data_IF_060577552190
#
_entry.id   IF_060577552190
#
_cell.length_a   1.000
_cell.length_b   1.000
_cell.length_c   1.000
_cell.angle_alpha   90.00
_cell.angle_beta   90.00
_cell.angle_gamma   90.00
#
_symmetry.space_group_name_H-M   'P 1'
#
loop_
_entity.id
_entity.type
_entity.pdbx_description
1 polymer ?
#
# COMPACT_ATOMS: atom_id res chain seq x y z
N UNK A 1 0.23 -22.51 -10.15
CA UNK A 1 -0.19 -23.42 -9.76
C UNK A 1 -1.73 -23.49 -9.34
N UNK A 2 -2.53 -22.60 -9.11
CA UNK A 2 -3.82 -22.88 -9.09
C UNK A 2 -4.58 -23.59 -10.39
N UNK A 3 -5.42 -24.48 -10.04
CA UNK A 3 -6.23 -25.13 -10.82
C UNK A 3 -7.81 -24.88 -11.39
N UNK A 4 -8.38 -25.15 -12.56
CA UNK A 4 -9.62 -24.94 -12.29
C UNK A 4 -10.70 -25.36 -11.06
N UNK A 5 -10.68 -26.59 -10.21
CA UNK A 5 -10.88 -26.96 -8.97
C UNK A 5 -10.78 -26.58 -7.49
N UNK A 6 -8.78 -26.07 -7.34
CA UNK A 6 -8.28 -26.15 -6.48
C UNK A 6 -7.38 -24.70 -6.41
N UNK A 7 -7.86 -23.88 -5.38
CA UNK A 7 -6.69 -22.87 -5.25
C UNK A 7 -5.52 -23.31 -4.81
N UNK A 8 -4.12 -22.93 -5.25
CA UNK A 8 -3.16 -23.95 -4.81
C UNK A 8 -2.46 -22.52 -4.38
N UNK A 9 -1.61 -22.29 -3.71
CA UNK A 9 -1.03 -20.92 -2.73
C UNK A 9 0.42 -21.62 -2.16
N UNK A 10 1.45 -21.61 -2.12
CA UNK A 10 2.69 -21.44 -1.14
C UNK A 10 3.29 -20.45 -0.16
N UNK A 11 3.59 -20.99 1.00
CA UNK A 11 3.70 -19.82 1.97
C UNK A 11 5.19 -20.62 2.47
N UNK A 12 6.22 -19.76 2.25
CA UNK A 12 7.54 -19.93 2.71
C UNK A 12 7.96 -18.97 4.34
N UNK A 13 9.41 -19.35 4.87
CA UNK A 13 9.60 -18.52 6.19
C UNK A 13 9.22 -18.88 6.98
N UNK A 14 8.61 -17.72 8.05
CA UNK A 14 7.91 -17.86 9.32
C UNK A 14 6.35 -18.52 9.12
N UNK A 15 6.40 -18.38 8.28
CA UNK A 15 4.97 -19.89 7.60
C UNK A 15 5.18 -21.25 8.05
N UNK A 16 6.17 -21.63 7.70
CA UNK A 16 7.05 -23.52 8.27
C UNK A 16 7.33 -23.22 9.35
N UNK A 17 8.14 -22.11 9.67
CA UNK A 17 7.93 -22.42 11.49
C UNK A 17 6.98 -22.93 12.40
N UNK A 18 6.23 -22.02 11.95
CA UNK A 18 4.77 -22.07 13.36
C UNK A 18 4.25 -23.65 12.85
N UNK A 19 4.35 -24.29 11.27
CA UNK A 19 3.55 -25.64 11.49
C UNK A 19 1.91 -25.68 11.40
N UNK A 20 1.22 -24.68 11.18
CA UNK A 20 0.05 -24.61 11.28
C UNK A 20 0.01 -23.85 10.05
N UNK A 21 -0.86 -24.40 9.15
CA UNK A 21 -1.44 -24.01 7.56
C UNK A 21 -3.03 -22.90 7.87
N UNK A 22 -3.72 -23.41 8.79
CA UNK A 22 -4.59 -22.62 9.34
C UNK A 22 -4.41 -20.93 9.35
N UNK A 23 -3.10 -20.52 10.22
CA UNK A 23 -2.54 -19.81 10.70
C UNK A 23 -2.13 -18.80 9.30
N UNK A 24 -1.44 -19.68 8.76
CA UNK A 24 -0.59 -19.02 7.45
C UNK A 24 -1.63 -18.96 6.19
N UNK A 25 -2.59 -19.50 6.26
CA UNK A 25 -3.80 -19.56 5.47
C UNK A 25 -4.67 -17.63 5.68
N UNK A 26 -5.08 -17.59 7.13
CA UNK A 26 -5.61 -16.22 7.59
C UNK A 26 -4.16 -15.29 7.26
N UNK A 27 -2.79 -15.33 7.35
CA UNK A 27 -2.20 -14.27 6.74
C UNK A 27 -2.37 -14.07 5.23
N UNK A 28 -2.46 -14.84 4.59
CA UNK A 28 -2.15 -15.03 3.41
C UNK A 28 -3.66 -14.37 2.75
N UNK A 29 -5.08 -14.79 3.58
CA UNK A 29 -5.84 -13.95 3.32
C UNK A 29 -5.85 -12.13 3.97
N UNK A 30 -5.20 -11.93 5.09
CA UNK A 30 -4.87 -10.29 5.13
C UNK A 30 -4.03 -10.05 4.32
N UNK A 31 -2.60 -10.75 3.80
CA UNK A 31 -2.16 -9.86 2.84
C UNK A 31 -3.48 -9.56 1.73
N UNK A 32 -3.55 -10.78 1.12
CA UNK A 32 -4.49 -10.57 -0.40
C UNK A 32 -5.84 -9.27 0.00
N UNK A 33 -6.30 -8.99 1.22
CA UNK A 33 -7.34 -8.19 1.74
C UNK A 33 -6.66 -6.69 1.73
N UNK A 34 -5.45 -6.60 2.28
CA UNK A 34 -4.30 -5.55 2.56
C UNK A 34 -4.42 -4.67 1.22
N UNK A 35 -3.82 -6.00 -0.49
CA UNK A 35 -3.13 -5.95 -1.58
C UNK A 35 -4.52 -5.02 -2.24
N UNK A 36 -5.67 -5.81 -1.92
CA UNK A 36 -7.22 -5.00 -2.50
C UNK A 36 -7.10 -3.73 -2.00
N UNK A 37 -7.66 -3.83 -0.83
CA UNK A 37 -7.67 -2.74 -0.07
C UNK A 37 -7.08 -1.73 -0.05
N UNK A 38 -5.77 -1.83 -0.41
CA UNK A 38 -4.76 -0.93 -0.86
C UNK A 38 -5.11 -0.11 -2.05
N UNK A 39 -5.53 -0.94 -3.02
CA UNK A 39 -5.89 -0.31 -4.60
C UNK A 39 -7.04 0.53 -4.31
N UNK A 40 -8.60 0.34 -3.98
CA UNK A 40 -9.44 0.50 -3.36
C UNK A 40 -9.22 2.55 -2.95
N UNK A 41 -8.45 2.04 -1.73
CA UNK A 41 -7.96 3.09 -1.07
C UNK A 41 -6.90 4.55 -1.83
N UNK A 42 -6.30 3.81 -2.78
CA UNK A 42 -5.81 4.91 -3.86
C UNK A 42 -6.65 5.59 -4.92
N UNK A 43 -7.83 5.13 -5.44
CA UNK A 43 -8.61 5.55 -5.65
C UNK A 43 -9.88 6.26 -5.36
N UNK A 44 -9.75 6.65 -4.13
CA UNK A 44 -10.60 6.84 -3.23
C UNK A 44 -9.55 8.04 -2.90
N UNK A 45 -8.48 8.32 -2.81
CA UNK A 45 -7.59 9.32 -2.38
C UNK A 45 -7.47 10.28 -2.97
N UNK A 46 -7.52 9.40 -4.73
CA UNK A 46 -7.56 10.06 -6.02
C UNK A 46 -8.73 10.91 -5.62
N UNK A 47 -9.39 10.47 -5.73
CA UNK A 47 -11.48 11.46 -5.32
C UNK A 47 -11.28 12.44 -4.99
N UNK A 48 -10.88 12.17 -3.89
CA UNK A 48 -11.14 12.97 -2.47
C UNK A 48 -9.95 14.06 -2.77
N UNK A 49 -8.87 13.78 -3.36
CA UNK A 49 -8.03 15.41 -4.13
C UNK A 49 -8.83 15.58 -4.69
N UNK A 50 -9.15 15.34 -5.86
CA UNK A 50 -10.36 15.76 -6.92
C UNK A 50 -11.05 16.57 -6.17
N UNK A 51 -12.11 16.27 -5.49
CA UNK A 51 -13.02 16.88 -4.46
C UNK A 51 -12.65 18.18 -4.06
N UNK A 52 -11.70 18.22 -3.31
CA UNK A 52 -10.90 19.62 -2.67
C UNK A 52 -10.27 20.56 -3.51
N UNK A 53 -9.72 19.96 -4.80
CA UNK A 53 -9.07 20.54 -5.76
C UNK A 53 -10.06 21.82 -6.34
N UNK A 54 -11.58 20.94 -7.24
CA UNK A 54 -12.33 21.53 -7.80
C UNK A 54 -13.24 22.12 -6.70
N UNK A 55 -13.49 21.22 -5.60
CA UNK A 55 -14.61 21.98 -4.70
C UNK A 55 -13.77 22.84 -3.64
N UNK A 56 -12.92 24.07 -4.15
CA UNK A 56 -12.02 24.74 -3.18
C UNK A 56 -13.45 25.83 -2.71
N UNK A 57 -14.42 25.90 -3.74
CA UNK A 57 -15.85 26.81 -3.06
C UNK A 57 -17.04 26.26 -2.42
N UNK A 58 -16.72 25.11 -2.21
CA UNK A 58 -17.73 23.95 -1.46
C UNK A 58 -17.44 23.85 -0.17
N UNK A 59 -16.46 24.00 0.60
CA UNK A 59 -15.96 23.70 1.82
C UNK A 59 -15.30 22.44 1.69
N UNK A 60 -14.59 22.10 2.62
CA UNK A 60 -14.29 20.96 3.12
C UNK A 60 -15.26 20.10 3.67
N UNK A 61 -15.05 18.39 3.45
CA UNK A 61 -15.99 17.59 3.17
C UNK A 61 -15.88 17.65 5.33
N UNK A 62 -16.95 17.16 6.86
CA UNK A 62 -16.80 16.98 7.68
C UNK A 62 -16.48 15.45 7.66
N UNK A 63 -15.72 15.80 8.89
CA UNK A 63 -14.46 14.17 8.89
C UNK A 63 -15.72 13.12 9.61
N UNK A 64 -16.44 13.22 9.81
CA UNK A 64 -17.55 12.21 10.06
C UNK A 64 -18.48 11.43 9.02
N UNK A 65 -18.09 12.09 7.74
CA UNK A 65 -18.60 12.05 6.67
C UNK A 65 -17.61 10.86 5.51
N UNK A 66 -16.51 11.24 5.91
CA UNK A 66 -15.34 10.53 5.26
C UNK A 66 -15.02 9.66 6.29
N UNK A 67 -15.27 9.61 7.42
CA UNK A 67 -14.91 8.46 8.25
C UNK A 67 -16.45 7.23 7.86
N UNK A 68 -17.39 7.51 7.67
CA UNK A 68 -18.38 6.71 6.94
C UNK A 68 -17.99 6.31 5.88
N UNK A 69 -17.90 7.11 4.70
CA UNK A 69 -17.10 6.53 3.66
C UNK A 69 -16.12 5.72 3.91
N UNK A 70 -15.09 5.77 4.48
CA UNK A 70 -13.96 5.20 4.43
C UNK A 70 -14.61 3.52 5.38
N UNK A 71 -15.60 3.58 6.07
CA UNK A 71 -16.15 2.40 6.59
C UNK A 71 -16.64 1.82 5.70
N UNK A 72 -17.68 2.30 4.78
CA UNK A 72 -18.48 1.67 3.89
C UNK A 72 -17.66 1.05 2.82
N UNK A 73 -16.39 1.29 2.48
CA UNK A 73 -16.08 1.04 1.37
C UNK A 73 -14.88 -0.25 1.80
N UNK A 74 -14.39 -0.21 3.23
CA UNK A 74 -13.67 -0.88 3.49
C UNK A 74 -14.47 -2.20 3.98
N UNK A 75 -15.85 -2.25 4.41
CA UNK A 75 -16.64 -3.68 4.74
C UNK A 75 -17.03 -4.58 3.65
N UNK A 76 -16.92 -4.36 2.42
CA UNK A 76 -16.81 -5.55 1.50
C UNK A 76 -15.54 -6.19 1.48
N UNK A 77 -14.38 -5.67 1.51
CA UNK A 77 -13.04 -5.69 1.13
C UNK A 77 -12.53 -6.86 2.60
N UNK A 78 -13.25 -6.31 3.59
CA UNK A 78 -13.36 -7.14 5.09
C UNK A 78 -14.21 -8.87 5.37
N UNK A 79 -15.54 -8.59 4.43
CA UNK A 79 -16.33 -9.77 4.61
C UNK A 79 -15.78 -10.29 3.50
N UNK A 80 -15.34 -10.89 2.25
CA UNK A 80 -15.57 -11.25 1.06
C UNK A 80 -14.07 -12.16 2.18
N UNK A 81 -12.75 -11.18 2.24
CA UNK A 81 -11.78 -12.05 2.87
C UNK A 81 -11.73 -12.53 4.21
N UNK A 82 -12.30 -12.11 5.10
CA UNK A 82 -13.28 -13.10 5.85
C UNK A 82 -13.38 -14.56 5.72
N UNK A 83 -14.44 -14.37 4.75
CA UNK A 83 -14.92 -15.90 4.36
C UNK A 83 -13.64 -16.34 3.54
N UNK A 84 -12.91 -15.77 2.81
CA UNK A 84 -11.89 -16.49 2.15
C UNK A 84 -11.18 -17.36 3.59
N UNK A 85 -10.54 -16.40 4.43
CA UNK A 85 -9.96 -17.02 5.62
C UNK A 85 -10.65 -18.28 6.25
N UNK A 86 -11.76 -18.85 6.47
CA UNK A 86 -12.27 -19.38 6.77
C UNK A 86 -12.53 -20.50 5.67
N UNK A 87 -12.16 -20.50 4.77
CA UNK A 87 -12.79 -21.84 3.99
C UNK A 87 -11.78 -23.14 4.34
N UNK A 88 -12.33 -24.20 3.75
CA UNK A 88 -11.59 -25.40 4.43
C UNK A 88 -10.46 -25.49 3.45
N UNK A 89 -9.11 -26.10 4.20
CA UNK A 89 -7.51 -26.19 3.21
C UNK A 89 -8.02 -27.89 3.59
N UNK A 90 -7.33 -28.52 2.29
CA UNK A 90 -6.78 -29.70 2.30
C UNK A 90 -5.51 -30.32 3.07
N UNK A 91 -5.74 -31.17 3.80
CA UNK A 91 -4.55 -31.59 4.77
C UNK A 91 -3.64 -33.02 4.53
N UNK A 92 -2.65 -33.26 4.22
CA UNK A 92 -2.26 -34.57 4.30
C UNK A 92 -2.58 -35.86 3.03
N UNK A 93 -2.80 -36.74 2.97
CA UNK A 93 -3.02 -37.52 1.46
C UNK A 93 -4.16 -36.90 0.83
N UNK A 94 -5.14 -36.49 0.86
CA UNK A 94 -5.81 -35.46 0.10
C UNK A 94 -5.04 -34.48 -0.47
N UNK A 95 -4.33 -33.64 -0.25
CA UNK A 95 -3.55 -32.76 -0.84
C UNK A 95 -2.35 -33.40 -1.36
N UNK A 96 -1.67 -34.42 -0.72
CA UNK A 96 -0.52 -34.41 -1.81
C UNK A 96 -1.38 -35.16 -3.36
N UNK A 97 -1.95 -35.99 -3.27
CA UNK A 97 -3.53 -36.59 -4.26
C UNK A 97 -3.66 -35.43 -5.26
N UNK A 98 -4.17 -34.11 -4.63
CA UNK A 98 -4.44 -33.10 -5.74
C UNK A 98 -3.35 -32.37 -5.85
N UNK A 99 -2.19 -32.29 -5.54
CA UNK A 99 -1.11 -32.17 -5.83
C UNK A 99 -0.17 -32.57 -7.28
N UNK A 100 -0.71 -34.04 -6.96
CA UNK A 100 0.06 -34.86 -7.46
C UNK A 100 -0.61 -35.18 -9.07
N UNK A 101 -1.29 -35.08 -8.75
CA UNK A 101 -3.15 -35.09 -9.77
C UNK A 101 -2.49 -33.96 -10.84
N UNK A 102 -2.35 -32.29 -10.25
CA UNK A 102 -2.29 -31.48 -11.09
C UNK A 102 -1.17 -30.77 -11.67
N UNK A 103 0.38 -31.24 -10.91
CA UNK A 103 1.27 -30.59 -10.71
C UNK A 103 1.82 -31.52 -10.65
N UNK A 104 2.52 -33.03 -11.09
CA UNK A 104 3.00 -34.05 -11.32
C UNK A 104 4.86 -33.92 -11.79
N UNK A 105 5.16 -32.71 -12.14
CA UNK A 105 6.74 -32.50 -12.53
C UNK A 105 6.94 -31.93 -10.78
N UNK A 106 5.97 -31.18 -9.94
CA UNK A 106 6.19 -30.45 -8.71
C UNK A 106 6.75 -31.46 -6.99
N UNK A 107 7.79 -31.60 -6.99
CA UNK A 107 8.34 -32.68 -6.07
C UNK A 107 8.14 -32.26 -4.72
N UNK A 108 7.13 -32.68 -4.04
CA UNK A 108 6.65 -32.16 -2.82
C UNK A 108 7.27 -32.15 -1.33
N UNK A 109 8.50 -33.21 -1.76
CA UNK A 109 9.81 -33.59 -0.70
C UNK A 109 10.35 -32.92 -0.75
N UNK A 110 10.92 -32.64 -1.77
CA UNK A 110 12.03 -31.51 -2.14
C UNK A 110 11.86 -30.14 -1.60
N UNK A 111 10.67 -29.49 -1.64
CA UNK A 111 10.69 -28.16 -1.32
C UNK A 111 9.50 -28.39 -0.26
N UNK A 112 8.96 -29.32 0.74
CA UNK A 112 8.77 -29.47 2.14
C UNK A 112 9.51 -29.02 3.08
N UNK A 113 10.92 -28.77 3.02
CA UNK A 113 11.73 -27.97 3.45
C UNK A 113 11.83 -26.15 3.59
N UNK A 114 11.32 -25.79 2.74
CA UNK A 114 11.60 -24.51 2.00
C UNK A 114 10.09 -23.78 2.07
N UNK A 115 9.14 -24.52 2.08
CA UNK A 115 7.48 -24.22 1.63
C UNK A 115 6.31 -24.84 1.81
N UNK A 116 5.38 -24.22 2.70
CA UNK A 116 4.08 -24.94 3.01
C UNK A 116 2.98 -24.91 1.80
N UNK A 117 2.69 -25.76 1.60
CA UNK A 117 1.68 -26.11 0.50
C UNK A 117 0.09 -25.43 1.45
N UNK A 118 -0.97 -24.56 0.46
CA UNK A 118 -1.89 -24.05 1.57
C UNK A 118 -3.03 -24.26 -0.26
N UNK A 119 -3.65 -25.66 0.03
CA UNK A 119 -4.38 -26.13 -0.69
C UNK A 119 -6.32 -26.34 -0.63
N UNK A 120 -7.13 -25.14 -1.06
CA UNK A 120 -8.47 -25.15 -0.93
C UNK A 120 -8.94 -24.99 -2.11
N UNK A 121 -10.53 -26.00 -2.18
CA UNK A 121 -11.17 -26.08 -3.11
C UNK A 121 -11.79 -24.71 -3.53
N UNK A 122 -12.19 -24.55 -5.11
CA UNK A 122 -13.15 -23.22 -5.66
C UNK A 122 -14.07 -23.31 -4.98
N UNK A 123 -14.57 -22.82 -3.41
CA UNK A 123 -15.93 -22.38 -3.05
C UNK A 123 -16.32 -21.08 -3.82
N UNK A 124 -17.48 -20.95 -3.06
CA UNK A 124 -18.16 -19.47 -3.31
C UNK A 124 -16.82 -18.04 -2.65
N UNK A 125 -16.75 -18.32 -1.89
CA UNK A 125 -15.54 -17.53 -0.89
C UNK A 125 -14.42 -17.34 -1.38
N UNK A 126 -13.85 -18.28 -1.99
CA UNK A 126 -12.48 -18.23 -2.90
C UNK A 126 -12.98 -17.55 -4.21
N UNK A 127 -13.40 -18.37 -4.85
CA UNK A 127 -14.45 -17.20 -6.18
C UNK A 127 -14.44 -16.03 -5.94
N UNK A 128 -15.10 -15.56 -4.94
CA UNK A 128 -15.23 -13.98 -4.55
C UNK A 128 -14.37 -13.32 -3.97
N UNK A 129 -13.23 -13.90 -3.39
CA UNK A 129 -11.67 -13.59 -3.17
C UNK A 129 -11.33 -13.26 -4.33
N UNK A 130 -11.16 -14.32 -5.13
CA UNK A 130 -10.32 -14.01 -6.70
C UNK A 130 -10.86 -12.91 -7.55
N UNK A 131 -12.38 -12.78 -8.17
CA UNK A 131 -12.89 -12.11 -8.35
C UNK A 131 -13.11 -10.75 -7.51
N UNK A 132 -12.81 -10.60 -6.51
CA UNK A 132 -12.58 -9.66 -6.08
C UNK A 132 -11.63 -8.92 -6.09
N UNK A 133 -10.10 -9.15 -5.93
CA UNK A 133 -8.72 -8.98 -6.69
C UNK A 133 -8.65 -8.84 -7.71
N UNK A 134 -9.14 -9.43 -8.72
CA UNK A 134 -8.84 -9.58 -10.15
C UNK A 134 -10.05 -8.32 -10.59
N UNK A 135 -10.74 -8.30 -10.08
CA UNK A 135 -11.91 -7.45 -10.75
C UNK A 135 -11.68 -5.76 -10.51
N UNK A 136 -11.20 -5.59 -8.72
CA UNK A 136 -11.29 -4.27 -8.25
C UNK A 136 -10.33 -3.53 -9.55
N UNK A 137 -9.13 -4.16 -9.83
CA UNK A 137 -8.15 -3.30 -10.39
C UNK A 137 -8.52 -2.09 -11.50
N UNK A 138 -9.19 -3.02 -12.49
CA UNK A 138 -9.35 -1.71 -13.70
C UNK A 138 -10.44 -0.97 -13.21
N UNK A 139 -11.35 -0.53 -12.19
CA UNK A 139 -12.18 0.52 -12.18
C UNK A 139 -11.12 1.28 -11.36
N UNK A 140 -10.34 0.54 -10.52
CA UNK A 140 -9.55 1.49 -10.06
C UNK A 140 -8.23 2.59 -10.82
N UNK A 141 -7.66 1.72 -11.91
CA UNK A 141 -6.83 2.85 -12.67
C UNK A 141 -7.47 3.29 -13.60
N UNK A 142 -9.08 2.87 -13.79
CA UNK A 142 -9.87 4.20 -14.55
C UNK A 142 -9.91 5.63 -13.85
N UNK A 143 -10.01 5.15 -12.39
CA UNK A 143 -10.60 6.33 -11.58
C UNK A 143 -9.53 6.92 -11.41
N UNK A 144 -8.46 6.69 -11.43
CA UNK A 144 -6.78 6.97 -10.48
C UNK A 144 -6.81 7.73 -12.23
N UNK A 145 -6.63 7.28 -13.48
CA UNK A 145 -6.10 8.47 -14.53
C UNK A 145 -7.25 9.43 -14.65
N UNK A 146 -8.77 9.24 -14.36
CA UNK A 146 -9.57 10.36 -14.82
C UNK A 146 -9.39 11.31 -14.07
N UNK A 147 -9.00 10.84 -12.38
CA UNK A 147 -9.01 12.08 -11.54
C UNK A 147 -7.19 12.58 -11.55
N UNK A 148 -6.71 12.04 -12.37
CA UNK A 148 -5.01 13.10 -12.35
C UNK A 148 -5.57 14.00 -14.19
N UNK A 149 -5.85 13.31 -14.72
CA UNK A 149 -6.75 14.24 -15.91
C UNK A 149 -6.92 15.13 -15.48
N UNK A 150 -8.51 15.10 -14.72
CA UNK A 150 -9.27 16.28 -13.86
C UNK A 150 -8.35 16.98 -13.42
N UNK A 151 -7.89 16.74 -11.96
CA UNK A 151 -6.82 17.55 -11.61
C UNK A 151 -5.65 18.39 -12.22
N UNK A 152 -5.06 17.57 -13.39
CA UNK A 152 -4.22 18.56 -14.23
C UNK A 152 -4.93 19.39 -15.37
N UNK A 153 -6.07 19.24 -15.98
CA UNK A 153 -6.78 20.47 -16.65
C UNK A 153 -7.26 21.75 -15.66
N UNK A 154 -7.55 21.50 -13.95
CA UNK A 154 -7.72 22.64 -13.40
C UNK A 154 -6.52 23.04 -12.80
N UNK A 155 -5.55 22.29 -12.81
CA UNK A 155 -4.52 23.24 -12.55
C UNK A 155 -3.80 24.23 -13.83
N UNK A 156 -4.05 23.23 -15.20
CA UNK A 156 -3.51 24.56 -16.43
C UNK A 156 -4.44 25.31 -17.00
N UNK A 157 -5.75 25.30 -16.16
CA UNK A 157 -6.75 26.58 -16.11
C UNK A 157 -6.80 27.70 -15.09
N UNK A 158 -5.93 27.45 -14.24
CA UNK A 158 -5.79 28.53 -13.37
C UNK A 158 -4.53 29.43 -13.56
N UNK A 159 -4.56 30.23 -14.64
CA UNK A 159 -3.37 31.51 -14.86
C UNK A 159 -3.45 32.08 -13.82
N UNK A 160 -4.17 32.68 -12.39
CA UNK A 160 -3.75 33.05 -11.60
C UNK A 160 -3.32 32.65 -9.99
N UNK A 161 -2.98 31.29 -9.97
CA UNK A 161 -2.43 30.90 -8.74
C UNK A 161 -1.19 31.85 -7.86
N UNK A 162 -1.21 31.96 -7.33
CA UNK A 162 -0.30 32.41 -6.09
C UNK A 162 1.00 31.49 -6.34
N UNK A 163 2.25 31.65 -6.43
CA UNK A 163 3.62 30.69 -6.77
C UNK A 163 3.45 29.63 -5.66
N UNK A 164 3.51 30.14 -4.66
CA UNK A 164 2.97 29.02 -3.30
C UNK A 164 1.86 28.05 -3.68
N UNK A 165 0.64 28.46 -3.89
CA UNK A 165 -0.43 27.37 -4.09
C UNK A 165 -0.35 26.80 -5.34
N UNK A 166 0.54 27.10 -6.70
CA UNK A 166 1.16 26.55 -7.75
C UNK A 166 2.17 25.37 -7.20
N UNK A 167 3.11 25.59 -6.19
CA UNK A 167 3.96 24.60 -6.00
C UNK A 167 3.35 23.62 -5.09
N UNK A 168 2.52 23.57 -4.37
CA UNK A 168 1.82 23.07 -3.56
C UNK A 168 1.12 21.81 -4.35
N UNK A 169 0.57 22.42 -5.58
CA UNK A 169 -0.23 21.38 -6.54
C UNK A 169 0.60 20.76 -7.01
N UNK A 170 1.00 21.42 -7.43
CA UNK A 170 2.64 20.42 -8.48
C UNK A 170 3.24 19.66 -7.51
N UNK A 171 3.52 19.87 -6.27
CA UNK A 171 4.14 18.65 -5.14
C UNK A 171 2.66 17.52 -4.97
N UNK A 172 1.23 17.76 -4.84
CA UNK A 172 0.39 16.84 -4.50
C UNK A 172 0.62 15.98 -5.98
N UNK A 173 0.71 16.67 -7.34
CA UNK A 173 0.79 15.83 -8.73
C UNK A 173 1.77 15.29 -8.43
N UNK A 174 2.51 15.73 -8.32
CA UNK A 174 3.71 14.59 -8.43
C UNK A 174 3.69 13.49 -7.58
N UNK A 175 3.59 13.32 -6.01
CA UNK A 175 2.58 12.55 -5.17
C UNK A 175 1.53 11.42 -5.96
N UNK A 176 0.74 11.79 -6.95
CA UNK A 176 -0.27 11.49 -7.77
C UNK A 176 0.31 10.14 -8.74
N UNK A 177 1.31 10.62 -9.45
CA UNK A 177 2.00 10.35 -10.12
C UNK A 177 2.81 9.06 -9.80
N UNK A 178 3.36 9.28 -8.80
CA UNK A 178 4.36 8.17 -8.09
C UNK A 178 3.49 7.17 -7.44
N UNK A 179 2.31 7.78 -6.77
CA UNK A 179 1.04 6.52 -6.33
C UNK A 179 0.86 5.85 -7.29
N UNK A 180 0.39 6.49 -8.71
CA UNK A 180 -0.05 5.63 -9.81
C UNK A 180 0.88 4.80 -10.43
N UNK A 181 2.23 4.56 -9.92
CA UNK A 181 2.61 3.45 -10.53
C UNK A 181 2.33 2.44 -9.76
N UNK A 182 1.75 2.33 -8.47
CA UNK A 182 1.19 1.03 -7.86
C UNK A 182 0.20 0.70 -7.94
N UNK A 183 -1.21 0.49 -8.74
CA UNK A 183 -1.73 0.17 -9.14
C UNK A 183 -1.07 -0.27 -10.43
N UNK A 184 -0.53 0.63 -10.82
CA UNK A 184 -0.03 -0.08 -12.41
C UNK A 184 1.33 -1.11 -12.02
N UNK A 185 1.81 -1.56 -11.34
CA UNK A 185 2.47 -2.41 -10.97
C UNK A 185 1.75 -4.26 -10.22
N UNK A 186 0.95 -3.48 -9.98
CA UNK A 186 -0.83 -4.46 -9.95
C UNK A 186 -1.07 -4.66 -10.57
N UNK A 187 -1.52 -4.09 -11.81
CA UNK A 187 -1.72 -4.52 -13.26
C UNK A 187 -1.12 -5.94 -13.88
N UNK A 188 0.05 -5.06 -13.74
CA UNK A 188 1.50 -6.19 -13.97
C UNK A 188 1.42 -7.45 -13.93
N UNK A 189 1.33 -7.23 -11.99
CA UNK A 189 1.38 -8.54 -11.41
C UNK A 189 0.11 -9.89 -11.77
N UNK A 190 -1.25 -9.11 -11.78
CA UNK A 190 -2.38 -9.53 -12.44
C UNK A 190 -2.45 -10.10 -13.65
N UNK A 191 -1.51 -8.81 -15.19
CA UNK A 191 -1.75 -9.73 -16.10
C UNK A 191 -0.54 -11.47 -16.20
N UNK A 192 0.03 -11.28 -15.34
CA UNK A 192 0.51 -12.19 -15.38
C UNK A 192 0.28 -13.53 -14.59
N UNK A 193 -0.11 -13.51 -13.53
CA UNK A 193 -1.30 -14.03 -12.85
C UNK A 193 -2.14 -14.77 -13.70
N UNK A 194 -2.95 -13.78 -14.78
CA UNK A 194 -4.15 -14.39 -15.47
C UNK A 194 -3.03 -15.34 -16.73
N UNK A 195 -1.84 -15.04 -17.40
CA UNK A 195 -1.44 -15.41 -17.93
C UNK A 195 -0.75 -16.86 -18.04
N UNK A 196 -0.14 -16.97 -16.76
CA UNK A 196 0.57 -18.33 -16.08
C UNK A 196 -0.93 -19.26 -15.68
N UNK A 197 -2.08 -18.45 -15.22
CA UNK A 197 -3.52 -19.27 -14.98
C UNK A 197 -3.53 -20.28 -16.07
N UNK A 198 -3.98 -19.07 -17.48
CA UNK A 198 -4.12 -19.54 -18.84
C UNK A 198 -3.11 -20.84 -19.42
N UNK A 199 -2.51 -20.94 -18.84
CA UNK A 199 -0.95 -21.51 -19.41
C UNK A 199 0.01 -20.80 -20.69
N UNK A 200 -0.25 -19.89 -21.05
CA UNK A 200 0.49 -18.52 -21.69
C UNK A 200 1.40 -18.87 -21.47
N UNK A 201 2.09 -18.45 -20.33
CA UNK A 201 3.88 -18.80 -19.43
C UNK A 201 4.00 -20.00 -19.08
N UNK A 202 4.66 -20.95 -19.20
CA UNK A 202 5.06 -21.97 -18.15
C UNK A 202 6.30 -22.04 -17.94
N UNK A 203 7.01 -21.56 -16.98
CA UNK A 203 8.25 -20.87 -16.13
C UNK A 203 8.25 -21.34 -15.32
N UNK A 204 9.53 -22.19 -14.28
CA UNK A 204 9.08 -22.53 -12.81
C UNK A 204 9.71 -20.97 -11.75
N UNK A 205 9.84 -19.72 -12.21
CA UNK A 205 9.72 -18.66 -11.40
C UNK A 205 8.97 -17.48 -11.76
N UNK A 206 8.02 -17.46 -12.80
CA UNK A 206 6.98 -16.72 -12.92
C UNK A 206 5.98 -16.45 -11.71
N UNK A 207 5.68 -17.61 -11.16
CA UNK A 207 4.99 -17.73 -9.90
C UNK A 207 4.80 -17.02 -8.97
N UNK A 208 6.46 -17.14 -8.49
CA UNK A 208 6.88 -16.06 -7.60
C UNK A 208 6.52 -15.29 -7.51
N UNK A 209 7.31 -14.90 -8.90
CA UNK A 209 7.26 -12.92 -9.10
C UNK A 209 5.86 -12.64 -8.89
N UNK A 210 4.88 -13.17 -9.20
CA UNK A 210 3.45 -12.41 -8.96
C UNK A 210 2.93 -12.23 -7.43
N UNK A 211 3.38 -13.22 -6.52
CA UNK A 211 3.73 -13.06 -5.18
C UNK A 211 4.95 -11.95 -4.66
N UNK A 212 5.79 -12.26 -5.17
CA UNK A 212 6.94 -10.99 -4.96
C UNK A 212 6.25 -9.22 -5.07
N UNK A 213 5.51 -8.86 -6.55
CA UNK A 213 4.64 -7.98 -6.70
C UNK A 213 4.24 -7.70 -5.64
N UNK A 214 3.06 -8.69 -5.04
CA UNK A 214 2.03 -8.12 -3.79
C UNK A 214 3.32 -7.54 -2.87
N UNK A 215 4.21 -8.53 -2.72
CA UNK A 215 4.99 -8.31 -0.91
C UNK A 215 5.48 -6.61 -1.55
N UNK A 216 5.85 -6.86 -2.63
CA UNK A 216 7.05 -5.14 -2.78
C UNK A 216 5.71 -3.56 -2.64
N UNK A 217 4.64 -4.25 -3.70
CA UNK A 217 3.66 -3.44 -3.34
C UNK A 217 3.32 -2.56 -1.67
N UNK A 218 2.90 -3.83 -1.06
CA UNK A 218 2.85 -3.53 0.12
C UNK A 218 3.85 -2.74 0.96
N UNK A 219 5.11 -2.90 0.77
CA UNK A 219 6.00 -2.59 1.31
C UNK A 219 6.56 -1.01 0.78
N UNK A 220 6.25 -0.75 -0.60
CA UNK A 220 6.50 0.31 -1.20
C UNK A 220 5.40 1.41 -0.98
N UNK A 221 4.00 0.99 -0.64
CA UNK A 221 2.61 2.12 -0.53
C UNK A 221 2.86 2.65 0.71
N UNK A 222 3.34 2.72 1.73
CA UNK A 222 3.69 3.01 3.11
C UNK A 222 5.02 4.09 2.90
N UNK A 223 6.37 3.19 2.40
CA UNK A 223 7.32 4.35 1.64
C UNK A 223 6.56 5.45 1.13
N UNK A 224 6.58 5.32 0.08
CA UNK A 224 6.06 6.61 -0.97
C UNK A 224 5.08 7.29 -0.21
N UNK A 225 4.24 6.68 0.37
CA UNK A 225 2.94 8.26 1.44
C UNK A 225 3.79 9.18 2.62
N UNK A 226 4.89 8.22 3.02
CA UNK A 226 5.76 9.21 3.77
C UNK A 226 6.52 9.75 3.23
N UNK A 227 7.43 9.64 1.92
CA UNK A 227 8.80 10.04 0.98
C UNK A 227 7.58 11.53 0.24
N UNK A 228 6.48 11.06 0.04
CA UNK A 228 6.10 12.24 -1.19
C UNK A 228 5.16 13.11 -0.18
N UNK A 229 4.30 12.75 0.57
CA UNK A 229 3.57 13.29 1.23
C UNK A 229 3.87 14.06 2.34
N UNK A 230 3.57 15.69 2.05
CA UNK A 230 4.86 16.82 2.50
C UNK A 230 4.10 16.98 3.98
N UNK A 231 2.98 16.38 5.23
CA UNK A 231 3.24 16.78 6.10
C UNK A 231 3.68 15.62 7.00
N UNK A 232 3.42 14.25 6.20
CA UNK A 232 4.44 13.24 7.04
C UNK A 232 6.08 13.07 7.08
N UNK A 233 6.49 13.88 5.49
CA UNK A 233 7.42 14.18 5.47
C UNK A 233 8.75 15.11 6.46
N UNK A 234 7.49 16.07 6.62
CA UNK A 234 7.95 17.41 7.74
C UNK A 234 7.96 16.66 9.07
N UNK A 235 7.15 16.05 9.37
CA UNK A 235 7.60 15.35 11.11
C UNK A 235 8.47 14.40 10.88
N UNK A 236 8.58 12.93 10.05
CA UNK A 236 9.93 12.77 9.79
C UNK A 236 10.78 13.12 10.02
N UNK A 237 11.36 14.38 8.82
CA UNK A 237 12.12 15.41 9.31
C UNK A 237 12.10 15.91 10.53
N UNK A 238 11.71 16.41 11.45
CA UNK A 238 11.58 16.95 12.82
C UNK A 238 12.20 15.81 13.55
N UNK A 239 11.54 14.81 13.73
CA UNK A 239 12.26 13.12 14.02
C UNK A 239 13.62 13.08 13.89
N UNK A 240 14.11 13.13 12.72
CA UNK A 240 15.13 12.87 12.35
C UNK A 240 16.78 14.01 12.77
N UNK A 241 16.01 15.09 13.05
CA UNK A 241 16.54 16.03 13.55
C UNK A 241 16.89 15.89 14.86
N UNK A 242 15.77 15.67 15.80
CA UNK A 242 15.45 15.02 16.83
C UNK A 242 16.34 14.22 17.41
N UNK A 243 16.83 13.59 16.47
CA UNK A 243 17.98 12.02 16.76
C UNK A 243 19.18 12.30 16.31
N UNK A 244 19.04 13.62 15.78
CA UNK A 244 20.77 14.26 15.34
C UNK A 244 21.51 14.71 16.64
N UNK A 245 22.69 13.93 17.26
CA UNK A 245 23.27 13.97 18.71
C UNK A 245 23.82 15.70 18.16
N UNK A 246 23.95 16.09 16.92
CA UNK A 246 24.69 16.91 16.59
C UNK A 246 23.44 18.65 17.14
N UNK A 247 22.62 18.30 16.84
CA UNK A 247 22.15 19.52 17.07
C UNK A 247 21.87 19.97 18.69
N UNK A 248 22.19 19.03 19.30
CA UNK A 248 21.97 19.36 20.46
C UNK A 248 23.55 20.09 21.65
N UNK A 249 24.42 19.83 20.42
CA UNK A 249 25.66 20.54 21.11
C UNK A 249 25.58 21.85 20.22
N UNK A 250 24.87 22.21 18.83
CA UNK A 250 25.07 23.49 18.44
C UNK A 250 23.84 24.38 19.19
N UNK A 251 22.92 23.59 20.16
CA UNK A 251 22.49 24.90 20.70
C UNK A 251 23.07 24.49 22.41
N UNK A 252 23.82 23.76 22.52
CA UNK A 252 25.16 23.99 23.76
C UNK A 252 25.83 25.15 23.54
N UNK A 253 26.46 25.19 22.43
CA UNK A 253 27.89 25.90 21.62
C UNK A 253 27.22 27.43 21.78
N UNK A 254 25.99 27.96 21.81
CA UNK A 254 25.75 29.11 21.85
C UNK A 254 25.67 29.40 23.62
N UNK A 255 25.84 28.64 23.81
CA UNK A 255 25.64 29.31 25.93
C UNK A 255 26.56 29.69 26.01
N UNK A 256 28.12 29.44 25.15
CA UNK A 256 29.11 29.54 26.22
C UNK A 256 29.61 30.66 25.08
N UNK A 257 29.29 31.84 24.41
CA UNK A 257 29.72 32.78 23.88
C UNK A 257 28.93 33.81 23.69
N UNK A 258 29.00 35.19 24.43
CA UNK A 258 27.86 36.09 25.27
C UNK A 258 27.77 37.18 24.16
N UNK A 259 26.63 36.73 23.47
CA UNK A 259 25.92 37.72 22.50
C UNK A 259 24.84 38.59 22.87
N UNK A 260 25.23 39.58 22.54
CA UNK A 260 24.61 40.67 23.06
C UNK A 260 22.92 40.83 21.95
N UNK A 261 21.85 41.41 22.93
CA UNK A 261 20.78 41.33 22.64
C UNK A 261 20.04 41.78 21.48
N UNK A 262 21.11 42.27 20.22
CA UNK A 262 20.59 42.34 18.94
C UNK A 262 20.97 41.65 18.11
N UNK A 263 21.47 40.52 17.82
CA UNK A 263 22.11 39.59 17.24
C UNK A 263 20.78 38.32 17.51
N UNK A 264 19.97 38.55 18.56
CA UNK A 264 18.55 37.15 18.58
C UNK A 264 17.44 38.05 17.84
N UNK A 265 17.67 38.88 17.18
CA UNK A 265 16.43 39.63 16.43
C UNK A 265 15.98 38.98 15.23
N UNK A 266 17.54 38.47 14.23
CA UNK A 266 18.08 38.33 12.92
C UNK A 266 17.52 36.39 12.42
N UNK A 267 18.18 35.83 13.95
CA UNK A 267 18.13 34.60 13.86
C UNK A 267 17.14 33.59 15.00
N UNK A 268 15.51 33.85 14.44
CA UNK A 268 14.50 33.14 14.47
C UNK A 268 14.39 32.01 13.61
N UNK A 269 15.25 31.23 14.13
CA UNK A 269 15.86 29.34 13.31
C UNK A 269 14.19 28.83 14.30
N UNK A 270 13.60 28.27 13.17
CA UNK A 270 12.16 27.74 13.35
C UNK A 270 12.02 26.55 13.87
N UNK A 271 13.10 25.57 14.63
CA UNK A 271 13.70 24.47 15.15
C UNK A 271 13.64 24.67 16.40
N UNK A 272 13.69 25.56 17.00
CA UNK A 272 13.89 25.57 18.70
C UNK A 272 12.51 25.28 19.80
N UNK A 273 12.50 24.25 20.44
CA UNK A 273 11.21 24.27 21.53
C UNK A 273 11.06 24.97 22.04
N UNK A 274 9.67 25.58 22.33
CA UNK A 274 8.83 26.39 23.38
C UNK A 274 9.55 26.87 24.77
N UNK A 275 9.63 25.44 24.81
CA UNK A 275 10.45 25.40 26.14
C UNK A 275 11.72 26.46 27.09
N UNK A 276 12.05 26.87 25.77
CA UNK A 276 13.80 26.91 25.59
C UNK A 276 13.61 29.08 25.14
N UNK A 277 12.28 29.05 24.40
CA UNK A 277 12.21 30.03 23.89
C UNK A 277 11.90 31.30 25.15
N UNK A 278 11.72 31.07 26.37
CA UNK A 278 10.72 31.92 27.88
C UNK A 278 12.20 32.74 28.38
N UNK A 279 13.61 32.44 27.92
CA UNK A 279 14.97 33.11 28.76
C UNK A 279 15.64 33.67 27.85
N UNK A 280 15.04 34.76 26.53
CA UNK A 280 16.16 36.05 26.26
C UNK A 280 15.48 37.26 26.38
#
# INVERSE_FOLDING_TARGET
MSTPRYYLSAAGGVCRHWDSPSICFALNAIQLAGTAHYAVMIAFCSCYRYYVIAGSHHGEPKRMNILFILFAIHLPTLIVYANFAFSPLLEGPEMEQVMNESHPEYDISMHSDQEMLLVTRYGLSVRLALYWLEGLIIPVVIVVIIGAIRINRILASIDHMSANSKRRHTQILKGILWQATLPGLYAIGLIVYVATKRKLINTDGIEYITIMIGSLITVLGPIFTLYFTLPYRNELKRYAISFNPVSYLACSGFYQVGFTKETCRMYRAPSCPRKHQLRC
#
